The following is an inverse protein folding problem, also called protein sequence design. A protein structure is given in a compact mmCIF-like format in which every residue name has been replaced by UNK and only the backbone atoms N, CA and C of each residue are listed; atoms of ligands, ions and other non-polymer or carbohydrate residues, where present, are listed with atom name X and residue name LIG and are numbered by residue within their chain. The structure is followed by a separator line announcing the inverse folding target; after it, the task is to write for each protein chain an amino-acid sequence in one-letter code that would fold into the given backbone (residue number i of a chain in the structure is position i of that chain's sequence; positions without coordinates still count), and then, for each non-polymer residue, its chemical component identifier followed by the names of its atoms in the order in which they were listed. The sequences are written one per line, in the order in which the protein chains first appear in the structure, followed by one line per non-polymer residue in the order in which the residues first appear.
data_IF_307683214390
#
_entry.id   IF_307683214390
#
_cell.length_a   1.000
_cell.length_b   1.000
_cell.length_c   1.000
_cell.angle_alpha   90.00
_cell.angle_beta   90.00
_cell.angle_gamma   90.00
#
_symmetry.space_group_name_H-M   'P 1'
#
loop_
_entity.id
_entity.type
_entity.pdbx_description
1 polymer ?
#
# COMPACT_ATOMS: atom_id res chain seq x y z
N UNK A 1 15.14 -19.41 -7.17
CA UNK A 1 14.29 -18.50 -7.64
C UNK A 1 14.96 -17.95 -6.21
N UNK A 2 14.69 -16.88 -6.17
CA UNK A 2 15.55 -15.97 -4.76
C UNK A 2 14.84 -15.09 -4.44
N UNK A 3 14.49 -15.30 -3.14
CA UNK A 3 13.36 -14.24 -2.05
C UNK A 3 13.94 -13.43 -1.54
N UNK A 4 14.37 -12.51 -2.40
CA UNK A 4 15.16 -11.32 -1.71
C UNK A 4 13.81 -9.89 -2.10
N UNK A 5 13.00 -10.30 -2.48
CA UNK A 5 11.39 -9.65 -3.16
C UNK A 5 10.58 -9.32 -2.08
N UNK A 6 11.11 -9.12 -0.64
CA UNK A 6 10.32 -9.11 0.73
C UNK A 6 11.04 -7.70 1.62
N UNK A 7 12.04 -7.35 0.86
CA UNK A 7 13.08 -6.34 2.19
C UNK A 7 12.40 -4.93 1.61
N UNK A 8 12.11 -4.72 0.17
CA UNK A 8 11.53 -3.19 -0.17
C UNK A 8 9.97 -3.35 -0.36
N UNK A 9 9.02 -4.32 0.41
CA UNK A 9 7.55 -3.97 0.26
C UNK A 9 7.91 -3.68 1.68
N UNK A 10 8.89 -2.87 2.32
CA UNK A 10 8.81 -1.31 3.19
C UNK A 10 8.31 -0.15 2.23
N UNK A 11 7.15 -0.60 1.70
CA UNK A 11 6.72 0.69 0.66
C UNK A 11 6.98 1.41 1.86
N UNK A 12 7.91 2.78 1.39
CA UNK A 12 8.39 3.68 2.60
C UNK A 12 6.80 4.87 2.67
N UNK A 13 6.07 4.46 3.03
CA UNK A 13 5.41 4.78 4.11
C UNK A 13 5.93 4.63 6.09
N UNK A 14 7.36 4.56 5.13
CA UNK A 14 8.27 4.68 6.14
C UNK A 14 8.66 6.37 7.00
N UNK A 15 7.78 7.27 5.97
CA UNK A 15 7.17 8.48 6.63
C UNK A 15 6.32 8.99 7.80
N UNK A 16 5.81 7.89 8.45
CA UNK A 16 4.57 8.09 9.12
C UNK A 16 5.46 6.93 10.33
N UNK A 17 6.81 6.70 10.27
CA UNK A 17 7.16 6.01 11.89
C UNK A 17 7.92 7.31 12.39
N UNK A 18 6.88 8.21 13.05
CA UNK A 18 6.84 9.16 14.00
C UNK A 18 6.32 8.58 15.10
N UNK A 19 7.44 8.29 16.06
CA UNK A 19 8.00 8.43 17.57
C UNK A 19 6.39 8.09 17.98
N UNK A 20 6.94 6.73 18.69
CA UNK A 20 6.10 6.40 20.00
C UNK A 20 5.48 5.50 20.02
N UNK A 21 5.26 4.15 20.61
CA UNK A 21 4.53 4.15 21.52
C UNK A 21 5.38 2.63 22.52
N UNK A 22 6.04 2.64 23.43
CA UNK A 22 6.04 1.75 24.33
C UNK A 22 5.05 0.94 25.13
N UNK A 23 5.97 0.01 25.53
CA UNK A 23 4.99 -1.20 26.62
C UNK A 23 3.13 -1.71 26.38
N UNK A 24 3.08 -2.61 26.89
CA UNK A 24 3.50 -3.26 27.72
C UNK A 24 2.70 -4.47 27.27
N UNK A 25 2.98 -6.02 28.11
CA UNK A 25 2.72 -7.11 27.97
C UNK A 25 1.49 -7.16 28.90
N UNK A 26 0.32 -7.52 29.05
CA UNK A 26 -0.06 -8.23 30.51
C UNK A 26 -0.70 -9.77 29.96
N UNK A 27 -0.20 -10.95 30.41
CA UNK A 27 -1.19 -11.92 31.29
C UNK A 27 -2.46 -12.27 31.17
N UNK A 28 -2.69 -13.12 31.08
CA UNK A 28 -3.83 -13.66 30.46
C UNK A 28 -4.33 -14.21 32.49
N UNK A 29 -5.78 -13.99 33.09
CA UNK A 29 -6.22 -15.54 33.72
C UNK A 29 -7.34 -16.02 33.31
N UNK A 30 -7.64 -17.03 33.32
CA UNK A 30 -8.54 -18.07 32.92
C UNK A 30 -10.19 -18.21 33.93
N UNK A 31 -11.45 -18.35 32.56
CA UNK A 31 -12.17 -18.88 33.50
C UNK A 31 -13.90 -18.17 33.29
N UNK A 32 -14.67 -18.43 33.00
CA UNK A 32 -16.16 -18.67 33.06
C UNK A 32 -17.05 -17.74 32.59
N UNK A 33 -18.76 -17.63 32.40
CA UNK A 33 -18.92 -17.25 31.06
C UNK A 33 -19.92 -15.98 31.47
N UNK A 34 -20.19 -15.08 30.68
CA UNK A 34 -21.04 -13.92 30.76
C UNK A 34 -21.42 -13.29 29.21
N UNK A 35 -23.09 -13.71 29.14
CA UNK A 35 -23.65 -13.64 28.28
C UNK A 35 -23.41 -12.58 27.42
N UNK A 36 -23.41 -11.83 25.98
CA UNK A 36 -23.22 -10.80 25.26
C UNK A 36 -24.50 -11.17 24.10
N UNK A 37 -25.37 -9.79 24.32
CA UNK A 37 -26.12 -9.39 23.43
C UNK A 37 -25.58 -9.77 21.77
N UNK A 38 -26.31 -9.97 21.14
CA UNK A 38 -26.10 -9.84 19.19
C UNK A 38 -26.24 -8.38 19.33
N UNK A 39 -24.87 -7.52 19.26
CA UNK A 39 -24.53 -6.69 18.86
C UNK A 39 -24.68 -6.90 17.09
N UNK A 40 -25.81 -6.24 16.58
CA UNK A 40 -25.92 -6.30 15.07
C UNK A 40 -24.92 -5.13 15.02
N UNK A 41 -23.97 -5.43 15.22
CA UNK A 41 -22.85 -4.73 14.25
C UNK A 41 -23.09 -4.21 12.87
N UNK A 42 -23.88 -2.76 12.74
CA UNK A 42 -23.24 -2.63 10.99
C UNK A 42 -22.02 -3.27 10.43
N UNK A 43 -21.43 -4.40 10.14
CA UNK A 43 -20.41 -4.75 10.08
C UNK A 43 -20.15 -4.16 8.54
N UNK A 44 -19.28 -2.46 9.05
CA UNK A 44 -18.67 -2.14 8.32
C UNK A 44 -18.00 -2.83 7.62
N UNK A 45 -17.49 -2.67 5.74
CA UNK A 45 -16.93 -3.78 5.34
C UNK A 45 -15.20 -2.97 6.14
N UNK A 46 -14.86 -4.50 5.98
CA UNK A 46 -13.52 -4.09 6.47
C UNK A 46 -12.64 -3.26 5.63
N UNK A 47 -11.23 -2.34 6.06
CA UNK A 47 -10.59 -2.16 5.23
C UNK A 47 -10.15 -2.92 3.82
N UNK A 48 -9.98 -4.14 4.25
CA UNK A 48 -10.14 -5.45 3.05
C UNK A 48 -10.91 -5.40 1.99
N UNK A 49 -12.50 -4.49 2.38
CA UNK A 49 -13.28 -4.77 1.11
C UNK A 49 -13.53 -3.25 0.51
N UNK A 50 -12.69 -2.95 0.80
CA UNK A 50 -12.70 -1.22 0.18
C UNK A 50 -11.94 -1.22 -1.16
N UNK A 51 -12.31 -1.24 -2.13
CA UNK A 51 -11.70 -1.38 -3.12
C UNK A 51 -11.17 0.28 -3.83
N UNK A 52 -11.54 0.96 -3.23
CA UNK A 52 -11.14 2.46 -3.69
C UNK A 52 -9.63 2.52 -2.98
N UNK A 53 -9.56 2.13 -1.63
CA UNK A 53 -8.65 2.18 -0.54
C UNK A 53 -7.21 1.64 -1.50
N UNK A 54 -7.39 -0.08 -1.52
CA UNK A 54 -6.73 -0.84 -2.22
C UNK A 54 -6.25 -0.22 -3.62
N UNK A 55 -7.07 0.21 -4.48
CA UNK A 55 -6.87 0.94 -5.97
C UNK A 55 -6.07 2.03 -5.92
N UNK A 56 -6.09 2.66 -4.67
CA UNK A 56 -5.21 3.87 -4.56
C UNK A 56 -4.24 3.37 -4.50
N UNK A 57 -3.82 2.38 -3.12
CA UNK A 57 -2.90 1.46 -2.78
C UNK A 57 -1.84 0.98 -3.93
N UNK A 58 -2.41 0.27 -5.03
CA UNK A 58 -2.01 0.01 -5.89
C UNK A 58 -1.44 0.37 -6.40
N UNK A 59 -1.86 1.99 -7.07
CA UNK A 59 -1.29 3.18 -7.63
C UNK A 59 -0.01 3.10 -7.19
N UNK A 60 -0.03 3.43 -5.88
CA UNK A 60 1.57 3.55 -5.36
C UNK A 60 2.31 3.08 -5.55
N UNK A 61 1.88 1.71 -5.14
CA UNK A 61 2.80 0.19 -5.10
C UNK A 61 3.25 -0.06 -6.64
N UNK A 62 2.71 0.39 -7.54
CA UNK A 62 2.98 0.16 -9.30
C UNK A 62 4.29 1.23 -9.60
N UNK A 63 4.08 2.40 -9.23
CA UNK A 63 5.07 3.69 -9.20
C UNK A 63 5.92 3.46 -8.38
N UNK A 64 5.86 2.43 -7.21
CA UNK A 64 7.25 2.22 -6.43
C UNK A 64 7.88 1.00 -7.25
N UNK A 65 7.47 0.33 -7.99
CA UNK A 65 8.28 -0.93 -8.61
C UNK A 65 8.58 0.15 -10.02
N UNK A 66 7.92 0.84 -10.25
CA UNK A 66 8.90 1.16 -11.86
C UNK A 66 9.72 2.27 -11.18
N UNK A 67 9.71 3.34 -10.74
CA UNK A 67 10.65 4.03 -9.69
C UNK A 67 12.17 3.11 -9.32
N UNK A 68 12.33 2.27 -8.52
CA UNK A 68 12.63 1.29 -8.10
C UNK A 68 13.81 0.36 -8.70
N UNK A 69 13.27 0.38 -9.84
CA UNK A 69 13.42 -0.41 -11.28
C UNK A 69 14.17 0.45 -12.28
N UNK A 70 13.93 2.12 -12.12
CA UNK A 70 14.40 2.48 -13.17
C UNK A 70 15.09 4.03 -12.49
N UNK A 71 16.47 4.19 -13.16
CA UNK A 71 17.25 5.20 -12.57
C UNK A 71 17.01 6.11 -13.59
N UNK A 72 16.08 6.36 -14.61
CA UNK A 72 15.78 7.76 -15.22
C UNK A 72 14.31 8.57 -14.35
N UNK A 73 13.66 7.51 -14.29
CA UNK A 73 12.47 7.97 -12.87
C UNK A 73 12.41 8.17 -11.88
N UNK A 74 11.73 9.52 -11.41
CA UNK A 74 11.51 9.53 -9.88
C UNK A 74 10.58 10.13 -9.58
N UNK A 75 10.05 9.50 -8.13
CA UNK A 75 8.85 10.30 -7.76
C UNK A 75 8.68 11.43 -7.62
N UNK A 76 7.54 12.01 -7.66
CA UNK A 76 7.01 13.44 -7.73
C UNK A 76 6.79 13.67 -6.24
N UNK A 77 8.25 13.61 -5.01
CA UNK A 77 8.02 13.63 -4.01
C UNK A 77 6.60 14.28 -3.18
N UNK A 78 6.42 15.84 -3.37
CA UNK A 78 5.12 16.10 -2.91
C UNK A 78 3.69 15.57 -3.49
N UNK A 79 3.92 15.69 -5.24
CA UNK A 79 2.46 14.99 -5.16
C UNK A 79 2.65 13.44 -4.87
N UNK A 80 3.48 13.03 -4.85
CA UNK A 80 3.06 11.30 -3.77
C UNK A 80 2.51 11.63 -2.31
N UNK A 81 2.84 12.44 -1.77
CA UNK A 81 2.96 12.94 -0.31
C UNK A 81 1.98 13.35 -0.32
N UNK A 82 0.83 14.14 -1.08
CA UNK A 82 -0.61 14.61 -1.22
C UNK A 82 -1.70 13.74 -1.37
N UNK A 83 -0.85 12.60 -2.32
CA UNK A 83 -1.84 11.60 -2.84
C UNK A 83 -1.82 10.43 -1.84
N UNK A 84 -1.00 9.92 -0.82
CA UNK A 84 -1.29 9.52 0.27
C UNK A 84 -2.07 10.21 1.49
N UNK A 85 -1.80 10.82 1.90
CA UNK A 85 -2.46 11.90 2.81
C UNK A 85 -4.24 12.13 2.20
N UNK A 86 -4.20 12.17 1.02
CA UNK A 86 -5.30 11.78 0.31
C UNK A 86 -6.14 10.26 0.77
N UNK A 87 -5.59 9.36 0.37
CA UNK A 87 -6.08 7.96 0.79
C UNK A 87 -6.52 8.29 2.41
N UNK A 88 -5.71 8.26 3.31
CA UNK A 88 -5.72 8.18 4.63
C UNK A 88 -6.43 9.18 4.75
N UNK A 89 -6.82 10.58 4.33
CA UNK A 89 -8.72 11.32 4.22
C UNK A 89 -9.72 10.65 4.34
N UNK A 90 -9.61 9.57 3.12
CA UNK A 90 -10.40 9.47 2.35
C UNK A 90 -10.55 7.69 3.58
N UNK A 91 -10.10 7.15 3.67
CA UNK A 91 -10.07 6.45 4.76
C UNK A 91 -10.63 6.71 6.10
N UNK A 92 -10.05 7.97 6.76
CA UNK A 92 -10.74 8.60 7.61
C UNK A 92 -11.99 8.99 7.71
N UNK A 93 -12.57 9.09 6.46
CA UNK A 93 -13.86 9.82 5.94
C UNK A 93 -15.02 8.46 5.92
N UNK A 94 -14.07 7.13 5.93
CA UNK A 94 -15.41 5.85 5.77
C UNK A 94 -15.22 5.56 7.48
N UNK A 95 -14.58 6.26 8.38
CA UNK A 95 -14.92 5.73 9.44
C UNK A 95 -13.95 4.97 9.82
N UNK A 96 -12.33 4.80 8.95
CA UNK A 96 -11.33 4.03 9.96
C UNK A 96 -10.23 5.11 10.97
N UNK A 97 -9.42 4.30 11.27
CA UNK A 97 -8.07 5.04 12.41
C UNK A 97 -6.87 5.00 11.56
N UNK A 98 -5.99 5.51 12.12
CA UNK A 98 -4.87 5.63 11.66
C UNK A 98 -4.11 4.07 11.81
N UNK A 99 -4.47 3.90 12.76
CA UNK A 99 -4.38 2.68 13.54
C UNK A 99 -4.91 1.42 12.52
N UNK A 100 -5.41 1.86 12.19
CA UNK A 100 -6.70 0.34 11.32
C UNK A 100 -5.51 0.38 10.21
N UNK A 101 -5.43 1.33 9.24
CA UNK A 101 -4.69 1.46 8.60
C UNK A 101 -3.28 0.99 8.42
N UNK A 102 -2.43 1.38 9.62
CA UNK A 102 -1.00 0.96 10.15
C UNK A 102 -1.34 -0.52 10.25
N UNK A 103 -2.28 -1.01 10.90
CA UNK A 103 -2.35 -2.23 10.90
C UNK A 103 -2.69 -3.21 9.92
N UNK A 104 -3.24 -2.67 8.67
CA UNK A 104 -3.93 -3.30 7.48
C UNK A 104 -2.39 -3.02 6.46
N UNK A 105 -1.83 -1.83 6.89
CA UNK A 105 -0.17 -2.46 5.81
C UNK A 105 0.78 -3.24 6.48
N UNK A 106 0.34 -3.47 7.44
CA UNK A 106 1.08 -4.42 8.48
C UNK A 106 1.11 -5.51 8.50
N UNK A 107 -0.23 -6.31 7.84
CA UNK A 107 -1.18 -7.67 7.43
C UNK A 107 -0.33 -7.89 6.15
N UNK A 108 0.48 -9.23 6.58
CA UNK A 108 0.83 -9.97 5.47
C UNK A 108 -0.03 -10.38 4.30
N UNK A 109 -1.15 -11.04 4.31
CA UNK A 109 -2.03 -11.16 3.56
C UNK A 109 -2.15 -10.47 2.57
N UNK A 110 -2.43 -8.93 3.10
CA UNK A 110 -2.96 -7.79 1.85
C UNK A 110 -1.32 -7.23 1.29
N UNK A 111 -0.36 -7.36 2.16
CA UNK A 111 0.33 -6.86 1.01
C UNK A 111 0.93 -8.21 0.05
N UNK A 112 0.86 -9.12 0.70
CA UNK A 112 0.66 -10.54 -0.49
C UNK A 112 -0.54 -10.31 -2.43
N UNK A 113 -1.61 -9.85 -1.27
CA UNK A 113 -2.44 -9.30 -2.14
C UNK A 113 -1.75 -7.96 -2.93
N UNK A 114 -1.76 -7.13 -2.81
CA UNK A 114 -1.52 -5.54 -3.05
C UNK A 114 0.03 -5.95 -4.46
N UNK A 115 0.63 -6.49 -3.72
CA UNK A 115 2.06 -7.26 -4.11
C UNK A 115 1.67 -8.33 -5.65
N UNK A 116 0.87 -9.05 -5.54
CA UNK A 116 0.09 -10.10 -6.65
C UNK A 116 -0.37 -8.81 -7.92
N UNK A 117 -1.45 -7.67 -6.96
CA UNK A 117 -1.87 -6.89 -8.36
C UNK A 117 -0.86 -6.39 -8.60
N UNK A 118 0.52 -5.52 -8.24
CA UNK A 118 0.66 -4.63 -8.77
C UNK A 118 1.84 -5.78 -9.83
N UNK A 119 2.24 -7.02 -9.27
CA UNK A 119 3.12 -7.70 -10.54
C UNK A 119 1.95 -8.48 -11.82
N UNK A 120 0.51 -8.60 -11.46
CA UNK A 120 -0.20 -8.67 -12.43
C UNK A 120 -0.70 -7.19 -13.27
N UNK A 121 -0.34 -6.28 -12.86
CA UNK A 121 -0.23 -4.84 -13.67
C UNK A 121 1.09 -5.10 -14.90
N UNK A 122 2.54 -5.15 -13.99
CA UNK A 122 3.42 -5.15 -14.43
C UNK A 122 3.63 -6.15 -15.64
N UNK A 123 3.61 -7.24 -15.52
CA UNK A 123 3.41 -8.37 -16.87
C UNK A 123 2.00 -7.80 -17.65
N UNK A 124 1.32 -7.45 -16.92
CA UNK A 124 0.04 -7.65 -17.85
C UNK A 124 0.08 -5.97 -19.16
N UNK A 125 1.30 -5.26 -18.82
CA UNK A 125 1.83 -3.81 -19.05
C UNK A 125 3.22 -4.23 -19.80
N UNK A 126 4.21 -5.42 -20.23
CA UNK A 126 5.23 -6.54 -21.24
C UNK A 126 6.29 -6.15 -20.06
N UNK A 127 6.03 -5.45 -18.83
CA UNK A 127 7.51 -5.96 -18.36
C UNK A 127 8.11 -6.92 -17.26
N UNK A 128 9.33 -7.34 -17.78
CA UNK A 128 10.15 -8.16 -17.30
C UNK A 128 10.52 -8.05 -15.90
N UNK A 129 10.15 -8.88 -15.04
CA UNK A 129 10.67 -8.76 -13.56
C UNK A 129 12.01 -9.35 -13.60
N UNK A 130 12.94 -9.91 -14.81
CA UNK A 130 14.45 -10.16 -14.81
C UNK A 130 14.80 -9.11 -15.30
N UNK A 131 14.57 -8.14 -16.02
CA UNK A 131 15.23 -7.00 -16.75
C UNK A 131 14.79 -5.68 -16.03
N UNK A 132 14.86 -5.16 -15.27
CA UNK A 132 14.86 -3.50 -15.03
C UNK A 132 15.04 -2.86 -15.81
N UNK A 133 15.55 -2.83 -17.34
CA UNK A 133 15.65 -2.17 -18.12
C UNK A 133 14.12 -2.06 -18.76
N UNK A 134 12.93 -3.04 -18.27
CA UNK A 134 11.41 -3.11 -19.05
C UNK A 134 10.66 -1.98 -18.43
N UNK A 135 11.00 -1.95 -17.16
CA UNK A 135 10.25 -1.04 -16.37
C UNK A 135 9.90 0.74 -16.93
N UNK A 136 11.23 1.23 -17.41
CA UNK A 136 11.44 2.03 -17.68
C UNK A 136 10.42 2.69 -18.80
N UNK A 137 10.22 2.12 -19.74
CA UNK A 137 9.07 2.25 -20.96
C UNK A 137 7.65 2.30 -20.38
N UNK A 138 7.30 1.42 -19.30
CA UNK A 138 6.40 1.38 -19.20
C UNK A 138 6.30 2.68 -17.96
N UNK A 139 7.16 3.05 -17.10
CA UNK A 139 7.23 4.29 -16.66
C UNK A 139 7.03 5.63 -17.55
N UNK A 140 7.58 5.64 -18.58
CA UNK A 140 7.27 6.39 -19.69
C UNK A 140 6.15 7.17 -20.13
N UNK A 141 5.32 5.20 -20.76
CA UNK A 141 4.08 5.55 -21.02
C UNK A 141 3.24 5.84 -19.83
N UNK A 142 3.53 5.63 -18.47
CA UNK A 142 2.27 6.05 -17.39
C UNK A 142 2.34 7.98 -17.89
N UNK A 143 3.46 8.23 -17.81
CA UNK A 143 3.87 9.60 -17.26
C UNK A 143 3.21 10.50 -18.74
N UNK A 144 3.33 10.21 -20.17
CA UNK A 144 2.87 10.31 -21.22
C UNK A 144 1.57 10.27 -21.01
N UNK A 145 0.83 9.17 -20.84
CA UNK A 145 -0.81 8.98 -20.47
C UNK A 145 -1.40 9.87 -19.13
N UNK A 146 -0.92 10.55 -18.59
CA UNK A 146 -0.89 11.47 -17.20
C UNK A 146 -1.77 10.34 -16.18
N UNK A 147 -1.67 9.22 -16.33
CA UNK A 147 -2.42 8.06 -15.62
C UNK A 147 -2.22 8.46 -14.59
N UNK A 148 -2.87 8.16 -13.25
CA UNK A 148 -2.77 8.40 -11.73
C UNK A 148 -0.97 7.74 -11.26
N UNK A 149 -0.52 6.69 -12.00
CA UNK A 149 0.05 6.41 -11.46
C UNK A 149 1.49 7.08 -12.46
N UNK A 150 1.50 7.80 -13.82
CA UNK A 150 2.32 8.96 -14.17
C UNK A 150 2.30 10.49 -13.32
N UNK A 151 0.83 10.54 -12.94
CA UNK A 151 1.02 11.62 -12.16
C UNK A 151 2.03 11.47 -10.92
N UNK A 152 2.35 10.58 -10.42
CA UNK A 152 3.29 10.49 -9.34
C UNK A 152 5.03 10.31 -9.69
N UNK A 153 4.81 10.40 -10.64
CA UNK A 153 5.80 9.93 -11.52
C UNK A 153 6.85 11.60 -12.20
N UNK A 154 7.83 11.51 -12.64
CA UNK A 154 8.36 12.60 -13.83
C UNK A 154 10.16 11.40 -14.20
N UNK A 155 10.36 11.64 -15.63
CA UNK A 155 11.24 11.85 -15.94
C UNK A 155 12.41 13.25 -14.93
N UNK A 156 13.32 11.96 -14.63
CA UNK A 156 14.76 13.05 -14.36
C UNK A 156 15.35 14.00 -15.59
#
# INVERSE_FOLDING_TARGET
MKPQLIKSLAIGLAAFAVMGASHTNPVLPPAAPTSTTTDSTLVKPGIKDNAEIFSRLLTVAIGSEIRDNCDTISARKFTVMFYVLGVMNYARKQGFSMDDMDAYRNTKSEQKRLSAATYAYLDKNGVNRDDPASYCPLGRTEIKNKSQIGKLLKSR
#
